data_IF_829179740927
#
_entry.id   IF_829179740927
#
_cell.length_a   1.000
_cell.length_b   1.000
_cell.length_c   1.000
_cell.angle_alpha   90.00
_cell.angle_beta   90.00
_cell.angle_gamma   90.00
#
_symmetry.space_group_name_H-M   'P 1'
#
loop_
_entity.id
_entity.type
_entity.pdbx_description
1 polymer ?
#
# COMPACT_ATOMS: atom_id res chain seq x y z
N UNK A 1 8.85 25.01 1.83
CA UNK A 1 8.49 24.00 2.42
C UNK A 1 7.56 23.22 1.42
N UNK A 2 6.62 23.73 1.15
CA UNK A 2 6.13 22.81 -0.35
C UNK A 2 6.75 22.52 -1.33
N UNK A 3 7.71 23.58 -1.77
CA UNK A 3 8.86 23.10 -2.88
C UNK A 3 9.77 21.84 -2.74
N UNK A 4 10.11 21.80 -0.81
CA UNK A 4 10.56 20.52 -0.74
C UNK A 4 10.10 19.45 -0.49
N UNK A 5 8.51 19.82 -0.21
CA UNK A 5 7.83 18.56 0.32
C UNK A 5 7.84 17.87 -1.39
N UNK A 6 7.28 18.98 -2.50
CA UNK A 6 7.39 18.25 -3.90
C UNK A 6 8.47 17.14 -4.55
N UNK A 7 10.03 17.86 -4.27
CA UNK A 7 11.05 16.95 -4.34
C UNK A 7 11.27 15.88 -3.36
N UNK A 8 11.06 16.01 -1.97
CA UNK A 8 11.04 14.61 -1.43
C UNK A 8 10.17 13.64 -1.39
N UNK A 9 8.91 13.50 -2.01
CA UNK A 9 7.96 13.40 -2.09
C UNK A 9 7.66 12.22 -0.76
N UNK A 10 6.85 12.52 0.24
CA UNK A 10 6.85 12.02 1.18
C UNK A 10 5.68 10.90 1.34
N UNK A 11 4.82 10.86 0.35
CA UNK A 11 2.98 10.47 0.18
C UNK A 11 3.95 9.56 -0.74
N UNK A 12 4.78 8.98 -1.31
CA UNK A 12 5.17 7.29 -1.87
C UNK A 12 5.23 6.00 -1.08
N UNK A 13 5.68 6.64 0.15
CA UNK A 13 5.88 6.00 1.46
C UNK A 13 4.53 5.81 1.98
N UNK A 14 3.94 4.57 2.46
CA UNK A 14 2.79 4.50 3.42
C UNK A 14 2.62 5.17 4.50
N UNK A 15 1.54 5.76 4.85
CA UNK A 15 1.17 6.13 6.17
C UNK A 15 2.13 5.68 7.37
N UNK A 16 2.67 6.34 8.79
CA UNK A 16 2.66 5.75 9.57
C UNK A 16 4.14 5.23 9.60
N UNK A 17 5.03 4.93 8.57
CA UNK A 17 6.39 4.41 8.17
C UNK A 17 6.96 5.25 8.53
N UNK A 18 8.59 4.66 9.00
CA UNK A 18 9.81 4.93 9.67
C UNK A 18 10.00 5.61 8.37
N UNK A 19 10.43 5.27 6.92
CA UNK A 19 10.55 5.89 5.67
C UNK A 19 10.07 7.15 5.72
N UNK A 20 8.36 7.35 5.91
CA UNK A 20 7.79 8.46 5.63
C UNK A 20 8.22 9.70 6.58
N UNK A 21 8.80 8.77 8.04
CA UNK A 21 9.02 9.58 8.86
C UNK A 21 10.57 10.71 8.73
N UNK A 22 11.33 9.85 8.45
CA UNK A 22 12.76 10.47 7.97
C UNK A 22 12.83 11.67 6.86
N UNK A 23 11.48 11.10 5.79
CA UNK A 23 11.40 11.76 4.66
C UNK A 23 11.38 13.28 4.96
N UNK A 24 10.28 13.45 6.09
CA UNK A 24 9.58 14.67 6.99
C UNK A 24 11.12 15.22 7.91
N UNK A 25 12.11 14.48 8.57
CA UNK A 25 13.33 14.67 9.00
C UNK A 25 13.84 15.58 8.26
N UNK A 26 14.39 14.64 7.09
CA UNK A 26 15.25 15.76 6.09
C UNK A 26 14.83 16.65 5.48
N UNK A 27 13.76 16.73 5.19
CA UNK A 27 12.78 18.21 5.05
C UNK A 27 13.18 19.14 6.09
N UNK A 28 12.77 18.77 7.14
CA UNK A 28 13.21 19.57 8.97
C UNK A 28 14.40 19.52 8.68
N UNK A 29 15.35 19.15 8.33
CA UNK A 29 16.54 19.57 8.41
C UNK A 29 17.19 20.49 7.46
N UNK A 30 16.86 20.47 6.12
CA UNK A 30 17.16 21.53 4.80
C UNK A 30 16.95 22.46 5.41
N UNK A 31 15.29 23.14 5.68
CA UNK A 31 14.97 24.24 6.38
C UNK A 31 15.54 24.42 7.23
N UNK A 32 16.11 24.56 8.47
CA UNK A 32 16.99 24.63 9.06
C UNK A 32 17.95 24.42 9.16
N UNK A 33 18.90 24.19 7.94
CA UNK A 33 20.05 24.99 7.20
C UNK A 33 20.21 25.75 6.48
N UNK A 34 18.81 26.48 6.39
CA UNK A 34 18.76 27.92 5.57
C UNK A 34 18.70 28.88 6.29
N UNK A 35 19.72 29.99 5.84
CA UNK A 35 20.50 31.02 6.72
C UNK A 35 19.26 31.95 6.66
N UNK A 36 18.47 32.02 5.41
CA UNK A 36 17.48 33.24 5.69
C UNK A 36 16.60 32.64 4.47
N UNK A 37 14.99 32.59 4.87
CA UNK A 37 14.44 32.71 6.50
C UNK A 37 15.17 31.94 7.49
N UNK A 38 15.64 32.18 8.49
CA UNK A 38 16.16 31.07 9.53
C UNK A 38 15.01 30.17 10.05
N UNK A 39 14.94 29.14 10.06
CA UNK A 39 13.92 27.99 10.62
C UNK A 39 14.38 27.43 12.22
N UNK A 40 13.43 27.32 12.71
CA UNK A 40 13.84 26.20 13.73
C UNK A 40 12.59 25.20 14.02
N UNK A 41 12.56 23.96 13.27
CA UNK A 41 10.92 23.23 12.77
C UNK A 41 11.62 21.78 13.17
N UNK A 42 10.77 20.76 13.70
CA UNK A 42 10.74 19.43 13.52
C UNK A 42 10.06 18.93 12.69
N UNK A 43 10.80 17.41 11.93
CA UNK A 43 9.68 17.10 11.06
C UNK A 43 8.15 16.66 11.34
N UNK A 44 7.84 16.66 12.43
CA UNK A 44 6.32 16.77 12.94
C UNK A 44 6.07 18.01 12.41
N UNK A 45 6.32 19.24 13.17
CA UNK A 45 5.69 20.38 12.70
C UNK A 45 5.99 21.15 10.82
N UNK A 46 6.78 20.37 10.68
CA UNK A 46 6.56 20.58 8.85
C UNK A 46 5.61 19.46 8.39
N UNK A 47 5.64 18.40 8.60
CA UNK A 47 4.23 17.22 8.54
C UNK A 47 2.74 18.29 9.24
N UNK A 48 2.76 18.34 10.16
CA UNK A 48 1.63 19.38 10.87
C UNK A 48 1.03 20.76 9.67
N UNK A 49 2.12 21.53 9.28
CA UNK A 49 1.88 22.84 8.29
C UNK A 49 1.64 22.08 7.29
N UNK A 50 1.93 21.13 6.73
CA UNK A 50 1.75 20.39 5.51
C UNK A 50 0.62 19.92 5.31
N UNK A 51 0.07 19.37 6.24
CA UNK A 51 -1.33 18.73 6.69
C UNK A 51 -2.44 19.93 6.47
N UNK A 52 -2.11 21.24 7.33
CA UNK A 52 -3.09 22.41 7.51
C UNK A 52 -3.07 22.93 5.93
N UNK A 53 -2.05 23.52 5.62
CA UNK A 53 -2.08 23.93 4.16
C UNK A 53 -3.11 23.06 2.80
N UNK A 54 -2.70 22.17 2.79
CA UNK A 54 -3.34 20.95 1.94
C UNK A 54 -4.73 20.78 2.40
N UNK A 55 -5.12 20.70 3.25
CA UNK A 55 -6.45 20.61 3.98
C UNK A 55 -7.23 21.45 3.42
N UNK A 56 -6.58 23.07 3.97
CA UNK A 56 -6.96 24.60 3.19
C UNK A 56 -7.75 24.72 1.90
N UNK A 57 -6.46 24.00 1.32
CA UNK A 57 -6.48 24.32 -0.17
C UNK A 57 -7.87 23.54 -0.43
N UNK A 58 -7.82 22.40 -0.39
CA UNK A 58 -8.96 21.55 -0.31
C UNK A 58 -10.27 21.97 -0.27
N UNK A 59 -10.43 22.50 0.96
CA UNK A 59 -11.76 23.31 1.30
C UNK A 59 -11.71 24.56 0.24
N UNK A 60 -10.91 25.60 0.11
CA UNK A 60 -11.04 26.17 -1.31
C UNK A 60 -11.19 25.97 -2.23
N UNK A 61 -10.81 24.54 -2.87
CA UNK A 61 -11.47 24.46 -4.56
C UNK A 61 -13.00 23.93 -4.28
N UNK A 62 -13.12 23.25 -2.58
CA UNK A 62 -14.44 22.76 -2.81
C UNK A 62 -15.22 24.31 -2.56
N UNK A 63 -15.69 25.09 -2.01
CA UNK A 63 -15.88 26.36 -1.73
C UNK A 63 -16.00 27.20 -3.01
N UNK A 64 -15.04 26.96 -3.85
CA UNK A 64 -14.84 27.95 -5.15
C UNK A 64 -15.90 27.32 -6.27
N UNK A 65 -15.58 25.39 -6.11
CA UNK A 65 -16.88 24.69 -7.23
C UNK A 65 -17.95 25.06 -7.07
N UNK A 66 -18.39 25.49 -5.33
CA UNK A 66 -19.77 26.04 -5.11
C UNK A 66 -20.45 27.60 -5.53
N UNK A 67 -19.00 27.74 -5.90
CA UNK A 67 -19.58 29.72 -5.68
C UNK A 67 -18.70 29.85 -7.41
N UNK A 68 -20.08 30.15 -8.14
CA UNK A 68 -19.88 30.59 -9.32
C UNK A 68 -18.81 31.74 -9.44
N UNK A 69 -17.80 31.08 -10.05
CA UNK A 69 -17.36 32.00 -11.31
C UNK A 69 -16.81 33.30 -11.32
N UNK A 70 -16.05 34.07 -9.68
CA UNK A 70 -15.26 34.67 -9.34
C UNK A 70 -13.74 34.58 -9.12
N UNK A 71 -12.86 34.76 -10.16
CA UNK A 71 -11.66 34.75 -10.61
C UNK A 71 -10.79 35.00 -9.49
N UNK A 72 -10.14 34.43 -8.93
CA UNK A 72 -9.30 34.64 -7.90
C UNK A 72 -7.85 34.79 -8.42
N UNK A 73 -6.93 34.93 -8.47
CA UNK A 73 -5.23 35.46 -8.79
C UNK A 73 -4.83 34.30 -8.32
N UNK A 74 -4.52 33.19 -8.89
CA UNK A 74 -3.65 31.91 -8.50
C UNK A 74 -2.50 32.46 -7.89
N UNK A 75 -2.25 32.12 -6.84
CA UNK A 75 -0.54 32.87 -6.25
C UNK A 75 0.06 31.54 -6.15
N UNK A 76 1.41 31.61 -6.16
CA UNK A 76 2.62 30.64 -6.50
C UNK A 76 2.32 29.26 -5.48
N UNK A 77 1.78 29.77 -4.14
CA UNK A 77 1.68 29.02 -3.28
C UNK A 77 0.66 27.57 -3.47
N UNK A 78 -0.24 28.20 -4.29
CA UNK A 78 -1.49 27.48 -4.62
C UNK A 78 -1.49 26.58 -5.64
N UNK A 79 -0.62 26.74 -6.77
CA UNK A 79 0.08 25.76 -7.94
C UNK A 79 1.03 25.07 -6.98
N UNK A 80 1.65 25.42 -6.61
CA UNK A 80 2.57 24.24 -5.26
C UNK A 80 1.74 22.94 -4.40
N UNK A 81 0.45 23.88 -4.39
CA UNK A 81 -0.38 22.85 -3.47
C UNK A 81 -1.30 22.06 -4.67
N UNK A 82 -1.61 22.43 -5.43
CA UNK A 82 -2.55 21.42 -6.34
C UNK A 82 -1.44 20.90 -6.62
N UNK A 83 -0.40 20.86 -7.53
CA UNK A 83 1.07 19.83 -7.47
C UNK A 83 0.78 18.85 -6.07
N UNK A 84 1.31 18.94 -5.40
CA UNK A 84 0.89 18.56 -4.34
C UNK A 84 -0.17 17.54 -3.82
N UNK A 85 -1.52 17.88 -4.23
CA UNK A 85 -2.70 16.85 -4.24
C UNK A 85 -2.41 16.08 -5.36
N UNK A 86 -2.04 16.72 -6.46
CA UNK A 86 -2.15 15.58 -7.89
C UNK A 86 -1.21 14.26 -7.39
N UNK A 87 0.13 14.59 -7.12
CA UNK A 87 0.79 13.59 -7.00
C UNK A 87 0.70 12.84 -5.38
N UNK A 88 -0.24 13.74 -4.51
CA UNK A 88 -0.74 12.72 -3.17
C UNK A 88 -1.56 11.44 -4.03
N UNK A 89 -2.79 11.92 -4.95
CA UNK A 89 -3.40 11.06 -5.29
C UNK A 89 -2.81 10.06 -6.15
N UNK A 90 -2.17 10.61 -6.73
CA UNK A 90 -0.89 9.30 -7.65
C UNK A 90 -0.29 8.16 -6.81
N UNK A 91 0.36 8.82 -5.41
CA UNK A 91 1.09 8.10 -4.92
C UNK A 91 0.29 7.29 -4.33
N UNK A 92 -0.97 7.55 -3.61
CA UNK A 92 -1.85 6.57 -2.86
C UNK A 92 -2.47 5.79 -3.75
N UNK A 93 -2.72 5.88 -5.16
CA UNK A 93 -3.21 5.12 -5.65
C UNK A 93 -2.20 3.89 -6.38
N UNK A 94 -1.03 4.40 -6.31
CA UNK A 94 -0.02 3.52 -6.84
C UNK A 94 -0.27 2.08 -5.38
N UNK A 95 0.16 2.98 -4.48
CA UNK A 95 0.34 2.07 -2.98
C UNK A 95 -0.65 1.10 -2.74
N UNK A 96 -2.05 1.77 -3.32
CA UNK A 96 -3.09 0.70 -3.21
C UNK A 96 -3.35 -0.18 -4.11
N UNK A 97 -2.88 -0.14 -5.12
CA UNK A 97 -2.23 -1.07 -6.34
C UNK A 97 -1.93 -2.17 -5.72
N UNK A 98 -0.44 -1.45 -5.51
CA UNK A 98 0.82 -2.72 -5.28
C UNK A 98 0.10 -3.37 -3.64
N UNK A 99 -1.22 -2.64 -2.91
CA UNK A 99 -1.20 -3.46 -2.04
C UNK A 99 -2.49 -4.75 -2.45
N UNK A 100 -3.16 -4.30 -3.38
CA UNK A 100 -4.26 -5.07 -3.89
C UNK A 100 -3.30 -6.37 -4.80
N UNK A 101 -2.24 -6.45 -5.40
CA UNK A 101 -1.36 -6.91 -6.09
C UNK A 101 -0.96 -8.04 -5.43
N UNK A 102 -0.46 -7.43 -4.18
CA UNK A 102 0.59 -8.19 -2.75
C UNK A 102 -0.55 -9.69 -2.31
N UNK A 103 -1.69 -8.99 -1.94
CA UNK A 103 -2.87 -9.75 -1.63
C UNK A 103 -3.54 -10.75 -2.76
N UNK A 104 -3.70 -10.46 -3.92
CA UNK A 104 -4.18 -11.28 -4.72
C UNK A 104 -2.63 -12.34 -4.99
N UNK A 105 -1.78 -11.91 -5.03
CA UNK A 105 -0.76 -13.02 -5.25
C UNK A 105 -0.69 -14.03 -4.03
N UNK A 106 -0.77 -13.56 -2.95
CA UNK A 106 -0.71 -14.17 -1.57
C UNK A 106 -2.31 -15.23 -1.43
N UNK A 107 -3.28 -14.70 -2.24
CA UNK A 107 -4.53 -16.01 -1.96
C UNK A 107 -4.13 -16.97 -2.85
N UNK A 108 -3.76 -16.53 -4.69
CA UNK A 108 -3.42 -17.64 -5.54
C UNK A 108 -1.94 -18.65 -4.77
N UNK A 109 -1.11 -18.18 -4.02
CA UNK A 109 0.16 -19.06 -3.07
C UNK A 109 -0.69 -19.83 -2.36
N UNK A 110 -1.90 -19.45 -1.92
CA UNK A 110 -2.45 -20.46 -0.44
C UNK A 110 -3.57 -20.84 -1.62
N UNK A 111 -4.13 -20.51 -2.23
CA UNK A 111 -4.99 -21.85 -3.49
C UNK A 111 -4.05 -22.90 -3.94
N UNK A 112 -3.14 -22.78 -4.69
CA UNK A 112 -2.46 -23.50 -5.05
C UNK A 112 -1.76 -24.45 -3.72
N UNK A 113 -1.45 -24.03 -2.56
CA UNK A 113 -0.84 -24.48 -1.65
C UNK A 113 -2.02 -26.03 -1.18
N UNK A 114 -2.92 -24.68 -0.97
CA UNK A 114 -4.49 -25.69 -0.68
C UNK A 114 -4.96 -26.96 -2.06
N UNK A 115 -4.72 -26.96 -3.25
CA UNK A 115 -4.73 -27.20 -3.85
C UNK A 115 -3.84 -29.04 -3.93
N UNK A 116 -2.46 -28.62 -3.91
CA UNK A 116 -1.60 -29.66 -3.73
C UNK A 116 -1.68 -30.12 -2.72
N UNK A 117 -2.17 -29.44 -1.47
CA UNK A 117 -2.79 -30.37 -0.48
C UNK A 117 -3.47 -31.42 -0.54
N UNK A 118 -4.96 -31.02 -1.12
CA UNK A 118 -5.72 -31.87 -1.52
C UNK A 118 -5.55 -33.22 -2.23
N UNK A 119 -4.50 -33.00 -3.57
CA UNK A 119 -4.54 -33.63 -4.05
C UNK A 119 -3.39 -35.00 -3.39
N UNK A 120 -2.64 -34.43 -3.10
CA UNK A 120 -1.86 -35.81 -1.99
C UNK A 120 -2.27 -36.83 -0.76
N UNK A 121 -3.56 -35.86 -0.61
CA UNK A 121 -5.10 -36.83 0.31
C UNK A 121 -5.49 -38.07 -0.45
N UNK A 122 -6.13 -37.00 -1.75
CA UNK A 122 -7.05 -37.77 -2.50
C UNK A 122 -5.79 -39.13 -2.95
N UNK A 123 -4.29 -38.97 -3.11
CA UNK A 123 -3.39 -40.10 -3.54
C UNK A 123 -3.47 -40.57 -2.48
N UNK A 124 -3.14 -40.59 -1.31
CA UNK A 124 -2.95 -41.36 -0.64
C UNK A 124 -4.38 -42.30 -0.01
N UNK A 125 -5.72 -41.77 -0.11
CA UNK A 125 -6.64 -42.51 -0.07
C UNK A 125 -6.69 -43.48 -1.16
N UNK A 126 -6.25 -43.65 -2.18
CA UNK A 126 -6.50 -44.16 -3.19
C UNK A 126 -5.79 -45.20 -3.23
N UNK A 127 -4.31 -44.70 -2.92
CA UNK A 127 -3.46 -45.96 -2.12
C UNK A 127 -4.10 -46.81 -1.54
N UNK A 128 -4.80 -46.38 -0.20
CA UNK A 128 -4.99 -47.28 1.20
C UNK A 128 -6.66 -47.87 0.47
N UNK A 129 -7.46 -47.76 -0.60
CA UNK A 129 -8.09 -48.55 -1.44
C UNK A 129 -7.44 -49.63 -2.10
N UNK A 130 -6.62 -49.50 -2.61
CA UNK A 130 -5.67 -50.20 -3.63
C UNK A 130 -5.22 -51.37 -2.71
N UNK A 131 -4.15 -51.36 -1.63
CA UNK A 131 -3.81 -51.76 -0.68
C UNK A 131 -4.95 -52.94 -0.15
N UNK A 132 -5.99 -52.52 0.37
CA UNK A 132 -7.41 -52.94 0.70
C UNK A 132 -7.79 -53.86 -0.02
N UNK A 133 -7.58 -53.37 -1.53
CA UNK A 133 -8.83 -54.24 -2.51
C UNK A 133 -7.30 -55.55 -2.58
N UNK A 134 -6.01 -55.77 -2.74
CA UNK A 134 -5.11 -56.31 -2.77
C UNK A 134 -4.87 -57.56 -1.42
N UNK A 135 -5.34 -57.07 -0.69
CA UNK A 135 -5.72 -57.65 1.02
C UNK A 135 -6.67 -58.77 0.95
N UNK A 136 -7.39 -58.02 0.37
CA UNK A 136 -9.07 -58.72 0.25
C UNK A 136 -9.03 -60.20 -0.87
N UNK A 137 -8.59 -59.93 -1.93
CA UNK A 137 -7.83 -60.81 -3.03
C UNK A 137 -6.72 -61.91 -2.48
N UNK A 138 -5.71 -61.36 -1.66
CA UNK A 138 -5.44 -62.51 -0.96
C UNK A 138 -5.79 -63.40 0.02
N UNK A 139 -6.48 -63.00 0.78
CA UNK A 139 -7.01 -63.06 1.70
C UNK A 139 -8.22 -64.72 0.87
N UNK A 140 -9.32 -63.53 -0.37
CA UNK A 140 -9.75 -65.03 -0.22
C UNK A 140 -9.43 -66.28 -1.35
N UNK A 141 -7.90 -65.79 -1.84
CA UNK A 141 -6.80 -67.55 -2.86
C UNK A 141 -6.41 -67.86 -1.44
N UNK A 142 -6.54 -67.61 -0.75
CA UNK A 142 -5.83 -68.60 0.36
C UNK A 142 -6.78 -69.56 1.20
N UNK A 143 -8.43 -69.33 0.79
CA UNK A 143 -9.21 -70.19 1.69
C UNK A 143 -9.83 -71.12 0.94
N UNK A 144 -9.31 -71.25 -0.25
CA UNK A 144 -9.19 -72.82 -1.09
C UNK A 144 -8.08 -73.66 -0.73
N UNK A 145 -7.76 -74.60 -0.29
CA UNK A 145 -7.34 -75.53 -0.39
C UNK A 145 -8.56 -76.88 -0.43
N UNK A 146 -7.92 -77.76 -1.57
CA UNK A 146 -8.54 -78.53 -2.00
C UNK A 146 -8.59 -79.41 -0.95
#
# INVERSE_FOLDING_TARGET
>A
MCREAIVSEPNNFRVRSPERGQVWDSIAAHLNSLNQPKFKVTGRAVRDRYTLLTSRHKQKLRDEEKASGIEIEETELDILLEDILEREKNAKEKIDEQSAEKKAKAAQEKEAAEEIRLQALQTLKDKGKRKRGKEKARTRTKKDPR
#
